data_IF_045609755249
#
_entry.id   IF_045609755249
#
_cell.length_a   1.000
_cell.length_b   1.000
_cell.length_c   1.000
_cell.angle_alpha   90.00
_cell.angle_beta   90.00
_cell.angle_gamma   90.00
#
_symmetry.space_group_name_H-M   'P 1'
#
loop_
_entity.id
_entity.type
_entity.pdbx_description
1 polymer ?
#
# COMPACT_ATOMS: atom_id res chain seq x y z
N UNK A 1 18.10 7.92 -23.15
CA UNK A 1 18.09 9.11 -22.36
C UNK A 1 18.46 10.20 -22.90
N UNK A 2 17.95 11.38 -22.97
CA UNK A 2 17.82 12.51 -23.39
C UNK A 2 17.72 13.41 -22.78
N UNK A 3 18.17 14.92 -22.53
CA UNK A 3 18.39 16.08 -21.28
C UNK A 3 17.97 16.88 -22.49
N UNK A 4 17.82 18.06 -22.37
CA UNK A 4 17.70 19.61 -22.47
C UNK A 4 17.99 20.60 -21.42
N UNK A 5 19.43 21.50 -21.87
CA UNK A 5 20.07 22.02 -20.71
C UNK A 5 18.92 23.27 -20.54
N UNK A 6 18.80 24.24 -21.39
CA UNK A 6 18.68 24.98 -21.60
C UNK A 6 17.36 25.84 -22.68
N UNK A 7 15.82 24.83 -22.95
CA UNK A 7 14.77 25.37 -22.61
C UNK A 7 14.15 26.57 -22.27
N UNK A 8 13.23 27.13 -23.11
CA UNK A 8 12.93 28.62 -23.11
C UNK A 8 11.83 29.03 -21.76
N UNK A 9 11.35 28.19 -21.47
CA UNK A 9 10.78 28.31 -20.02
C UNK A 9 10.71 26.83 -19.13
N UNK A 10 11.72 26.50 -19.20
CA UNK A 10 12.09 25.70 -18.15
C UNK A 10 13.84 25.64 -17.71
N UNK A 11 14.21 25.43 -16.70
CA UNK A 11 15.70 25.20 -15.97
C UNK A 11 16.37 23.39 -17.18
N UNK A 12 15.75 22.78 -17.14
CA UNK A 12 15.86 22.03 -17.99
C UNK A 12 15.00 20.64 -18.10
N UNK A 13 14.50 19.81 -18.89
CA UNK A 13 14.05 18.51 -18.97
C UNK A 13 14.74 17.44 -19.53
N UNK A 14 14.72 16.08 -18.77
CA UNK A 14 15.19 15.01 -19.21
C UNK A 14 13.82 13.76 -19.54
N UNK A 15 14.12 12.93 -20.21
CA UNK A 15 13.45 12.07 -20.44
C UNK A 15 14.14 11.03 -20.93
N UNK A 16 13.41 9.79 -20.53
CA UNK A 16 13.92 8.48 -20.66
C UNK A 16 12.95 7.10 -21.02
N UNK A 17 13.29 6.31 -21.75
CA UNK A 17 13.14 4.90 -21.73
C UNK A 17 14.25 3.71 -21.24
N UNK A 18 13.80 2.91 -20.59
CA UNK A 18 14.28 1.82 -20.19
C UNK A 18 13.47 0.31 -20.25
N UNK A 19 13.81 -0.65 -20.15
CA UNK A 19 13.27 -1.62 -20.40
C UNK A 19 13.83 -2.71 -19.43
N UNK A 20 13.07 -4.02 -18.67
CA UNK A 20 13.91 -4.70 -17.73
C UNK A 20 13.30 -5.85 -17.54
N UNK A 21 13.75 -6.92 -17.72
CA UNK A 21 13.49 -8.62 -17.50
C UNK A 21 13.90 -9.28 -16.87
N UNK A 22 13.19 -10.11 -15.73
CA UNK A 22 13.85 -11.11 -15.26
C UNK A 22 13.25 -12.61 -15.60
N UNK A 23 14.17 -13.46 -14.98
CA UNK A 23 14.04 -14.91 -15.54
C UNK A 23 13.45 -15.20 -13.55
N UNK A 24 12.98 -16.67 -13.44
CA UNK A 24 13.59 -17.72 -12.22
C UNK A 24 14.51 -18.85 -12.72
N UNK A 25 14.75 -19.53 -11.69
CA UNK A 25 15.76 -20.51 -11.73
C UNK A 25 15.12 -21.42 -12.52
N UNK A 26 14.31 -21.45 -13.13
CA UNK A 26 13.40 -22.97 -14.26
C UNK A 26 13.72 -22.02 -15.60
N UNK A 27 14.44 -20.91 -15.57
CA UNK A 27 14.74 -20.17 -16.89
C UNK A 27 13.33 -19.51 -17.61
N UNK A 28 11.99 -19.42 -16.70
CA UNK A 28 11.10 -18.69 -17.08
C UNK A 28 11.13 -16.83 -17.13
N UNK A 29 10.68 -16.58 -18.17
CA UNK A 29 10.91 -15.10 -18.07
C UNK A 29 9.08 -15.01 -16.82
N UNK A 30 9.61 -14.31 -15.90
CA UNK A 30 8.55 -13.83 -14.88
C UNK A 30 8.40 -12.62 -14.66
N UNK A 31 8.91 -11.46 -15.38
CA UNK A 31 8.63 -10.00 -15.49
C UNK A 31 9.72 -9.72 -16.96
N UNK A 32 8.54 -8.59 -17.70
CA UNK A 32 9.03 -7.81 -18.47
C UNK A 32 8.36 -6.39 -18.54
N UNK A 33 8.54 -5.54 -18.63
CA UNK A 33 8.51 -4.04 -18.67
C UNK A 33 9.57 -3.54 -19.11
N UNK A 34 8.55 -2.20 -20.21
CA UNK A 34 8.85 -0.99 -20.55
C UNK A 34 8.40 0.26 -19.86
N UNK A 35 9.42 1.24 -19.75
CA UNK A 35 9.38 2.45 -18.91
C UNK A 35 9.78 3.58 -19.54
N UNK A 36 8.86 4.26 -19.81
CA UNK A 36 8.84 5.93 -20.67
C UNK A 36 8.84 7.01 -19.21
N UNK A 37 9.48 7.86 -18.92
CA UNK A 37 9.38 8.37 -17.84
C UNK A 37 10.03 10.06 -18.37
N UNK A 38 9.47 10.94 -18.16
CA UNK A 38 10.24 12.28 -18.11
C UNK A 38 10.09 13.31 -16.63
N UNK A 39 11.07 14.33 -16.60
CA UNK A 39 11.35 15.18 -15.37
C UNK A 39 11.41 16.39 -16.00
N UNK A 40 10.85 17.38 -15.62
CA UNK A 40 10.93 18.86 -15.54
C UNK A 40 11.35 19.92 -14.63
N UNK A 41 12.05 20.47 -14.99
CA UNK A 41 12.68 21.72 -13.46
C UNK A 41 12.17 23.06 -14.17
N UNK A 42 11.22 23.42 -13.89
CA UNK A 42 10.86 25.07 -13.81
C UNK A 42 11.87 26.16 -13.40
N UNK A 43 11.81 27.39 -13.90
CA UNK A 43 12.88 28.40 -13.66
C UNK A 43 12.69 28.97 -12.25
N UNK A 44 11.52 28.29 -11.76
CA UNK A 44 11.01 28.97 -9.90
C UNK A 44 11.19 27.43 -9.54
N UNK A 45 12.11 26.69 -9.54
CA UNK A 45 12.83 25.38 -9.22
C UNK A 45 11.53 24.51 -8.88
N UNK A 46 10.34 24.47 -9.50
CA UNK A 46 9.50 23.61 -9.41
C UNK A 46 9.43 22.60 -10.63
N UNK A 47 9.25 20.95 -9.66
CA UNK A 47 9.31 19.61 -10.63
C UNK A 47 8.22 19.32 -11.52
N UNK A 48 8.11 18.94 -12.00
CA UNK A 48 6.69 17.70 -12.93
C UNK A 48 7.66 16.61 -13.27
N UNK A 49 7.46 15.32 -12.77
CA UNK A 49 7.81 14.09 -13.04
C UNK A 49 6.31 13.51 -13.70
N UNK A 50 6.63 12.57 -14.41
CA UNK A 50 5.86 11.38 -15.34
C UNK A 50 6.88 10.30 -15.55
N UNK A 51 5.71 9.25 -15.02
CA UNK A 51 6.82 7.89 -15.52
C UNK A 51 5.26 7.01 -16.16
N UNK A 52 5.44 6.41 -16.81
CA UNK A 52 4.44 5.42 -17.62
C UNK A 52 5.45 3.89 -18.15
N UNK A 53 4.22 2.97 -17.59
CA UNK A 53 4.96 1.51 -17.41
C UNK A 53 3.85 0.53 -18.54
N UNK A 54 4.51 -0.23 -19.37
CA UNK A 54 3.42 -1.44 -19.93
C UNK A 54 3.90 -2.61 -19.43
N UNK A 55 3.63 -3.24 -18.68
CA UNK A 55 4.25 -4.80 -18.48
C UNK A 55 2.89 -5.90 -19.27
N UNK A 56 3.89 -6.53 -20.41
CA UNK A 56 2.85 -7.42 -20.78
C UNK A 56 2.82 -8.85 -19.98
N UNK A 57 2.08 -9.60 -20.45
CA UNK A 57 1.76 -10.43 -19.69
C UNK A 57 3.18 -11.36 -19.35
N UNK A 58 2.78 -12.18 -18.52
CA UNK A 58 3.92 -13.33 -17.74
C UNK A 58 3.37 -14.49 -16.82
N UNK A 59 4.28 -15.41 -16.85
CA UNK A 59 4.05 -16.45 -15.73
C UNK A 59 4.58 -16.20 -14.75
N UNK A 60 3.42 -16.53 -13.93
CA UNK A 60 4.14 -16.33 -12.11
C UNK A 60 3.41 -17.78 -11.45
N UNK A 61 4.63 -18.35 -10.92
CA UNK A 61 4.45 -19.56 -9.73
C UNK A 61 3.90 -18.77 -7.96
N UNK A 62 4.27 -17.56 -8.05
CA UNK A 62 4.11 -16.80 -7.03
C UNK A 62 2.39 -17.15 -6.46
N UNK A 63 1.65 -17.13 -7.47
CA UNK A 63 0.08 -16.16 -7.10
C UNK A 63 -0.54 -17.46 -6.67
N UNK A 64 -0.06 -18.76 -6.64
CA UNK A 64 -0.49 -20.15 -6.32
C UNK A 64 0.18 -20.40 -4.92
N UNK A 65 1.08 -19.59 -4.51
CA UNK A 65 1.96 -20.00 -3.38
C UNK A 65 2.87 -21.00 -4.23
N UNK A 66 3.38 -21.11 -4.77
CA UNK A 66 4.48 -22.70 -4.95
C UNK A 66 3.36 -23.41 -5.85
N UNK A 67 2.40 -23.08 -6.05
CA UNK A 67 1.29 -24.71 -6.88
C UNK A 67 1.69 -24.83 -8.14
N UNK A 68 0.68 -24.68 -9.23
CA UNK A 68 0.30 -24.54 -10.64
C UNK A 68 0.65 -23.12 -11.34
N UNK A 69 1.47 -23.06 -12.26
CA UNK A 69 2.06 -21.59 -13.03
C UNK A 69 0.44 -21.12 -13.36
N UNK A 70 0.46 -19.66 -13.06
CA UNK A 70 -0.86 -18.57 -13.30
C UNK A 70 -0.21 -17.59 -14.38
N UNK A 71 -0.83 -17.40 -15.35
CA UNK A 71 -0.93 -16.09 -16.42
C UNK A 71 -0.99 -15.00 -15.68
N UNK A 72 -0.08 -14.02 -15.70
CA UNK A 72 -0.47 -12.85 -14.99
C UNK A 72 -0.87 -11.86 -15.88
N UNK A 73 -1.89 -10.69 -15.92
CA UNK A 73 -2.59 -10.60 -17.40
C UNK A 73 -1.49 -9.23 -17.56
N UNK A 74 -1.67 -8.62 -18.98
CA UNK A 74 -0.84 -7.49 -19.05
C UNK A 74 -1.68 -6.57 -18.43
N UNK A 75 -0.51 -5.14 -17.82
CA UNK A 75 -0.94 -4.17 -16.76
C UNK A 75 -0.12 -2.88 -17.32
N UNK A 76 -1.12 -1.78 -17.38
CA UNK A 76 -0.46 -0.52 -18.18
C UNK A 76 -0.33 0.32 -16.58
N UNK A 77 0.14 1.16 -16.21
CA UNK A 77 0.67 2.00 -15.06
C UNK A 77 1.18 2.94 -15.33
N UNK A 78 0.86 4.20 -14.65
CA UNK A 78 1.11 5.14 -14.53
C UNK A 78 1.36 6.30 -13.54
N UNK A 79 2.74 7.06 -13.13
CA UNK A 79 2.42 8.21 -12.16
C UNK A 79 2.58 9.39 -12.53
N UNK A 80 2.41 10.36 -12.40
CA UNK A 80 2.33 11.75 -12.75
C UNK A 80 2.57 12.95 -10.71
N UNK A 81 3.55 13.61 -11.14
CA UNK A 81 3.62 14.20 -9.48
C UNK A 81 4.22 15.52 -10.19
N UNK A 82 3.96 17.20 -9.06
CA UNK A 82 4.21 17.73 -9.03
C UNK A 82 4.56 18.59 -8.16
N UNK A 83 5.64 19.51 -7.71
CA UNK A 83 6.62 19.20 -6.37
C UNK A 83 6.61 21.02 -6.57
N UNK A 84 6.64 21.63 -5.73
CA UNK A 84 6.61 22.98 -5.36
C UNK A 84 8.39 22.61 -5.07
N UNK A 85 9.16 24.06 -5.27
CA UNK A 85 9.96 24.41 -4.55
C UNK A 85 10.54 24.03 -3.04
N UNK A 86 11.22 23.00 -2.67
CA UNK A 86 11.35 22.99 -1.41
C UNK A 86 12.34 24.00 -0.41
N UNK A 87 13.08 24.95 -0.83
CA UNK A 87 13.58 25.64 -0.64
C UNK A 87 13.09 26.97 0.27
N UNK A 88 11.47 26.70 0.25
CA UNK A 88 10.49 27.96 0.93
C UNK A 88 9.84 27.44 2.12
N UNK A 89 9.87 28.55 2.57
CA UNK A 89 9.01 28.70 3.96
C UNK A 89 7.50 27.14 3.61
N UNK A 90 7.06 27.14 2.69
CA UNK A 90 5.60 26.35 2.58
C UNK A 90 6.20 25.71 1.57
N UNK A 91 6.23 24.59 1.20
CA UNK A 91 6.22 23.81 0.31
C UNK A 91 5.37 22.56 0.15
N UNK A 92 5.07 22.24 -1.18
CA UNK A 92 4.11 21.52 -1.24
C UNK A 92 4.12 20.45 -2.63
N UNK A 93 4.05 19.25 -2.47
CA UNK A 93 3.93 17.88 -3.62
C UNK A 93 2.60 17.30 -4.10
N UNK A 94 1.76 16.93 -4.90
CA UNK A 94 1.28 16.11 -4.75
C UNK A 94 1.29 15.51 -6.42
N UNK A 95 0.81 14.08 -6.18
CA UNK A 95 0.33 13.02 -7.39
C UNK A 95 -0.22 12.16 -7.20
N UNK A 96 -0.43 11.34 -8.51
CA UNK A 96 -1.16 10.10 -9.18
C UNK A 96 -0.52 8.73 -9.17
N UNK A 97 -1.07 7.85 -8.95
CA UNK A 97 -0.74 6.60 -9.70
C UNK A 97 -1.99 5.83 -10.00
N UNK A 98 -1.59 5.55 -11.08
CA UNK A 98 -2.90 5.11 -12.01
C UNK A 98 -2.22 3.52 -12.11
N UNK A 99 -3.20 2.73 -12.09
CA UNK A 99 -2.29 1.28 -13.17
C UNK A 99 -4.13 0.49 -13.25
N UNK A 100 -4.30 0.19 -14.50
CA UNK A 100 -5.12 -1.01 -15.34
C UNK A 100 -4.18 -2.34 -15.59
N UNK A 101 -5.15 -3.39 -15.22
CA UNK A 101 -5.06 -4.58 -16.06
C UNK A 101 -6.06 -4.90 -16.86
N UNK A 102 -5.77 -5.74 -17.98
CA UNK A 102 -6.64 -6.43 -18.82
C UNK A 102 -7.72 -7.55 -18.25
N UNK A 103 -7.80 -7.30 -17.23
CA UNK A 103 -8.64 -8.19 -16.90
C UNK A 103 -9.50 -7.65 -15.85
N UNK A 104 -9.56 -6.16 -15.41
CA UNK A 104 -10.62 -5.14 -14.97
C UNK A 104 -9.95 -5.24 -13.47
N UNK A 105 -8.62 -5.47 -13.22
CA UNK A 105 -7.85 -5.42 -12.04
C UNK A 105 -7.54 -3.53 -12.27
N UNK A 106 -7.61 -2.77 -11.00
CA UNK A 106 -7.36 -1.55 -11.13
C UNK A 106 -6.98 -0.76 -9.55
N UNK A 107 -6.32 0.20 -9.99
CA UNK A 107 -6.02 1.10 -8.74
C UNK A 107 -5.75 2.32 -8.55
N UNK A 108 -5.88 3.08 -8.30
CA UNK A 108 -5.70 4.81 -8.29
C UNK A 108 -5.16 4.94 -6.72
N UNK A 109 -4.00 5.73 -6.63
CA UNK A 109 -3.50 6.48 -5.53
C UNK A 109 -3.01 7.75 -5.74
N UNK A 110 -3.38 8.69 -4.86
CA UNK A 110 -3.27 10.13 -4.86
C UNK A 110 -2.20 10.62 -3.29
N UNK A 111 -1.30 10.68 -3.72
CA UNK A 111 -0.65 11.55 -2.59
C UNK A 111 -0.45 12.71 -2.18
N UNK A 112 -0.01 13.44 -1.46
CA UNK A 112 -0.15 14.39 -1.12
C UNK A 112 1.25 14.82 0.21
N UNK A 113 1.78 16.10 -0.22
CA UNK A 113 2.67 16.40 1.11
C UNK A 113 2.74 17.60 1.35
N UNK A 114 3.06 18.11 2.41
CA UNK A 114 2.82 19.80 2.92
C UNK A 114 3.74 19.82 3.64
N UNK A 115 4.83 20.79 3.76
CA UNK A 115 5.82 21.18 4.64
C UNK A 115 6.20 22.91 4.78
N UNK A 116 5.37 23.27 5.88
CA UNK A 116 6.00 24.04 6.76
C UNK A 116 6.81 24.60 7.53
N UNK A 117 7.73 25.52 7.25
CA UNK A 117 9.22 25.97 8.31
C UNK A 117 9.12 27.31 8.44
N UNK A 118 8.37 28.44 9.28
CA UNK A 118 8.10 29.18 9.06
C UNK A 118 9.25 30.38 9.58
N UNK A 119 10.17 29.51 10.46
CA UNK A 119 11.42 29.92 11.13
C UNK A 119 12.51 28.56 11.03
N UNK A 120 13.60 28.92 11.38
CA UNK A 120 14.58 27.86 11.38
C UNK A 120 14.69 26.82 12.66
N UNK A 121 13.39 26.90 13.16
CA UNK A 121 13.21 26.10 14.44
C UNK A 121 12.09 25.64 14.94
N UNK A 122 10.94 25.75 13.46
CA UNK A 122 9.78 24.93 13.91
C UNK A 122 9.83 24.05 12.56
N UNK A 123 9.27 22.88 12.24
CA UNK A 123 8.81 22.55 10.94
C UNK A 123 7.99 21.27 11.16
N UNK A 124 6.88 21.96 10.50
CA UNK A 124 5.36 20.42 10.40
C UNK A 124 5.42 20.04 9.23
N UNK A 125 5.44 19.05 8.82
CA UNK A 125 5.13 18.23 7.51
C UNK A 125 3.95 16.92 8.10
N UNK A 126 2.75 17.16 6.39
CA UNK A 126 1.47 16.13 6.81
C UNK A 126 1.40 15.61 4.98
N UNK A 127 1.73 14.16 5.11
CA UNK A 127 2.14 13.61 3.75
C UNK A 127 0.83 12.76 3.84
N UNK A 128 -0.40 12.76 3.79
CA UNK A 128 -1.44 11.93 3.24
C UNK A 128 -1.40 11.15 1.70
N UNK A 129 -1.97 9.79 1.96
CA UNK A 129 -1.97 9.01 1.04
C UNK A 129 -3.30 8.56 0.66
N UNK A 130 -4.31 7.85 -0.33
CA UNK A 130 -5.21 7.61 -0.46
C UNK A 130 -4.66 6.48 -1.49
N UNK A 131 -5.30 5.38 -1.70
CA UNK A 131 -5.28 4.43 -2.37
C UNK A 131 -6.44 3.19 -2.59
N UNK A 132 -7.22 3.32 -3.71
CA UNK A 132 -8.56 2.84 -4.49
C UNK A 132 -8.15 1.59 -5.40
N UNK A 133 -8.30 0.45 -4.78
CA UNK A 133 -7.89 -0.42 -5.95
C UNK A 133 -8.97 -1.74 -6.31
N UNK A 134 -8.97 -2.33 -7.11
CA UNK A 134 -9.71 -3.25 -7.35
C UNK A 134 -8.65 -4.99 -7.87
N UNK A 135 -8.03 -5.46 -6.88
CA UNK A 135 -7.91 -7.13 -7.92
C UNK A 135 -8.93 -8.57 -8.00
N UNK A 136 -8.53 -8.90 -9.19
CA UNK A 136 -9.15 -9.91 -9.83
C UNK A 136 -9.19 -10.90 -9.19
N UNK A 137 -7.87 -11.21 -8.79
CA UNK A 137 -7.42 -12.26 -8.72
C UNK A 137 -6.45 -12.65 -6.85
N UNK A 138 -7.20 -11.99 -5.69
CA UNK A 138 -6.70 -12.40 -4.72
C UNK A 138 -6.78 -13.37 -4.12
N UNK A 139 -5.89 -14.12 -3.38
CA UNK A 139 -5.32 -15.51 -3.35
C UNK A 139 -6.10 -15.65 -2.01
N UNK A 140 -7.47 -16.49 -1.56
CA UNK A 140 -7.71 -16.75 -0.19
C UNK A 140 -7.43 -17.77 0.30
N UNK A 141 -7.35 -19.09 -0.13
CA UNK A 141 -7.25 -20.43 0.59
C UNK A 141 -6.57 -21.22 0.02
N UNK A 142 -6.05 -22.86 -0.04
CA UNK A 142 -5.61 -23.65 -0.68
C UNK A 142 -6.35 -25.15 -0.44
N UNK A 143 -7.39 -25.90 -0.89
CA UNK A 143 -7.97 -26.86 -0.13
C UNK A 143 -7.48 -28.02 -1.00
N UNK A 144 -7.10 -29.38 -0.35
CA UNK A 144 -7.14 -30.18 -1.03
C UNK A 144 -7.90 -30.73 -1.23
N UNK A 145 -8.08 -31.49 -2.59
CA UNK A 145 -8.98 -32.42 -3.57
C UNK A 145 -8.19 -32.76 -4.16
N UNK A 146 -8.34 -34.50 -4.46
CA UNK A 146 -7.81 -35.67 -5.25
C UNK A 146 -8.69 -35.32 -6.48
N UNK A 147 -9.72 -34.71 -6.44
CA UNK A 147 -10.10 -34.57 -7.86
C UNK A 147 -9.37 -33.65 -8.86
N UNK A 148 -9.08 -32.58 -8.36
CA UNK A 148 -8.00 -31.58 -8.69
C UNK A 148 -6.85 -31.90 -9.44
N UNK A 149 -7.13 -32.92 -10.10
CA UNK A 149 -5.65 -33.24 -10.95
C UNK A 149 -5.19 -32.47 -11.98
N UNK A 150 -5.25 -31.36 -12.26
CA UNK A 150 -4.67 -30.69 -12.93
C UNK A 150 -3.96 -29.74 -12.38
N UNK A 151 -4.65 -29.38 -10.73
CA UNK A 151 -3.93 -28.36 -9.88
C UNK A 151 -2.91 -29.25 -9.08
N UNK A 152 -2.56 -30.38 -9.20
CA UNK A 152 -1.35 -31.19 -8.25
C UNK A 152 -2.47 -31.48 -6.93
N UNK A 153 -3.80 -31.91 -7.36
CA UNK A 153 -4.89 -32.56 -6.15
C UNK A 153 -5.31 -31.46 -5.66
N UNK A 154 -4.64 -30.32 -5.24
CA UNK A 154 -5.11 -29.40 -4.53
C UNK A 154 -6.30 -27.95 -5.41
N UNK A 155 -7.30 -27.28 -5.06
CA UNK A 155 -8.00 -26.96 -5.24
C UNK A 155 -6.94 -24.72 -5.05
N UNK A 156 -6.96 -23.88 -5.37
CA UNK A 156 -6.45 -22.90 -5.15
C UNK A 156 -7.66 -21.88 -5.55
N UNK A 157 -7.80 -21.31 -4.70
CA UNK A 157 -8.93 -20.47 -4.14
C UNK A 157 -8.65 -19.29 -4.44
N UNK A 158 -9.42 -17.99 -5.15
CA UNK A 158 -8.93 -17.13 -5.74
C UNK A 158 -10.52 -15.59 -5.57
N UNK A 159 -10.10 -14.66 -5.07
CA UNK A 159 -11.33 -13.80 -4.74
C UNK A 159 -11.14 -12.53 -5.58
N UNK A 160 -12.05 -11.74 -5.68
CA UNK A 160 -11.92 -10.25 -6.47
C UNK A 160 -11.81 -9.72 -5.19
N UNK A 161 -11.30 -8.37 -4.71
CA UNK A 161 -10.98 -7.64 -3.96
C UNK A 161 -11.25 -6.11 -4.20
N UNK A 162 -12.27 -5.47 -3.80
CA UNK A 162 -12.15 -4.18 -3.91
C UNK A 162 -11.86 -3.44 -2.16
N UNK A 163 -10.45 -3.19 -2.51
CA UNK A 163 -9.39 -2.21 -1.36
C UNK A 163 -9.79 -0.69 -1.16
N UNK A 164 -9.84 0.04 -0.30
CA UNK A 164 -9.79 1.38 0.09
C UNK A 164 -8.52 1.13 1.35
N UNK A 165 -7.37 2.12 1.34
CA UNK A 165 -6.56 2.55 2.25
C UNK A 165 -6.14 4.12 2.03
N UNK A 166 -6.90 4.31 3.22
CA UNK A 166 -6.10 5.99 3.67
C UNK A 166 -4.88 6.04 4.79
N UNK A 167 -4.50 6.87 4.65
CA UNK A 167 -3.19 6.67 5.32
C UNK A 167 -2.54 8.11 5.18
N UNK A 168 -2.10 8.85 6.89
CA UNK A 168 -0.91 10.02 6.54
C UNK A 168 0.16 9.73 7.22
N UNK A 169 1.24 10.48 6.85
CA UNK A 169 2.44 10.87 7.81
C UNK A 169 2.57 12.00 7.99
N UNK A 170 2.28 12.47 9.93
CA UNK A 170 2.73 13.98 10.03
C UNK A 170 3.81 13.71 10.80
N UNK A 171 4.44 15.02 10.72
CA UNK A 171 6.28 14.85 11.72
C UNK A 171 5.83 16.26 12.09
N UNK A 172 6.61 17.04 13.46
CA UNK A 172 6.86 17.69 13.77
C UNK A 172 8.31 18.00 14.45
N UNK A 173 8.77 19.13 13.88
CA UNK A 173 10.05 19.34 14.72
C UNK A 173 9.94 20.52 15.52
N UNK A 174 10.36 20.67 16.86
CA UNK A 174 10.29 22.20 17.20
C UNK A 174 11.29 22.30 18.33
N UNK A 175 12.36 23.42 17.90
CA UNK A 175 13.42 23.47 18.75
C UNK A 175 13.18 24.63 19.56
N UNK A 176 12.52 24.25 20.76
CA UNK A 176 12.46 25.43 21.95
C UNK A 176 13.26 26.45 21.66
N UNK A 177 14.92 25.53 22.32
CA UNK A 177 15.89 26.79 22.64
C UNK A 177 17.22 26.06 21.83
N UNK A 178 18.47 26.15 22.09
CA UNK A 178 19.45 25.02 21.97
C UNK A 178 19.32 24.16 22.88
N UNK A 179 18.78 24.11 24.34
CA UNK A 179 19.11 23.12 24.82
C UNK A 179 17.60 21.69 24.75
N UNK A 180 16.94 22.85 24.16
CA UNK A 180 15.10 22.28 24.22
C UNK A 180 14.56 21.90 22.76
N UNK A 181 13.78 20.52 23.14
CA UNK A 181 13.59 20.09 21.05
C UNK A 181 12.62 18.99 22.08
N UNK A 182 11.03 19.15 20.54
CA UNK A 182 10.20 18.15 20.99
C UNK A 182 10.68 17.83 19.11
N UNK A 183 10.27 16.30 18.97
CA UNK A 183 10.16 15.68 18.24
C UNK A 183 8.70 14.57 17.75
N UNK A 184 8.12 14.84 17.25
CA UNK A 184 6.72 14.04 17.15
C UNK A 184 6.50 13.60 15.62
N UNK A 185 6.07 12.20 15.46
CA UNK A 185 5.53 11.40 14.24
C UNK A 185 4.34 10.71 14.91
N UNK A 186 3.02 10.74 14.03
CA UNK A 186 1.99 10.39 13.87
C UNK A 186 1.41 9.74 12.78
N UNK A 187 1.31 9.08 12.72
CA UNK A 187 0.70 7.74 11.39
C UNK A 187 -1.05 7.31 11.87
N UNK A 188 -1.89 7.78 11.09
CA UNK A 188 -2.97 7.68 10.99
C UNK A 188 -2.92 6.35 9.57
N UNK A 189 -3.82 5.09 9.85
CA UNK A 189 -3.69 3.77 8.75
C UNK A 189 -5.21 3.88 8.73
N UNK A 190 -6.28 3.55 7.66
CA UNK A 190 -7.11 2.86 7.88
C UNK A 190 -7.15 1.96 6.36
N UNK A 191 -7.76 0.88 6.06
CA UNK A 191 -7.89 -0.02 5.19
C UNK A 191 -8.97 -0.84 5.05
N UNK A 192 -10.06 -1.15 4.01
CA UNK A 192 -10.84 -1.73 4.36
C UNK A 192 -10.29 -2.52 2.73
N UNK A 193 -11.33 -3.80 2.97
CA UNK A 193 -11.05 -5.49 2.02
C UNK A 193 -12.26 -5.40 1.90
N UNK A 194 -13.18 -5.51 0.71
CA UNK A 194 -14.55 -6.37 -0.05
C UNK A 194 -14.01 -7.28 0.03
N UNK A 195 -14.40 -9.00 -0.46
CA UNK A 195 -14.28 -9.81 -1.13
C UNK A 195 -15.83 -10.03 -2.11
N UNK A 196 -15.43 -10.49 -2.90
CA UNK A 196 -16.58 -11.14 -3.78
C UNK A 196 -16.16 -12.22 -4.83
N UNK A 197 -16.62 -13.01 -5.51
CA UNK A 197 -16.48 -13.61 -7.18
C UNK A 197 -15.31 -14.55 -6.33
N UNK A 198 -15.61 -15.47 -5.51
CA UNK A 198 -14.44 -16.83 -5.19
C UNK A 198 -14.57 -17.81 -6.38
N UNK A 199 -13.42 -18.00 -6.88
CA UNK A 199 -13.29 -18.43 -8.11
C UNK A 199 -11.54 -19.44 -8.05
N UNK A 200 -11.92 -20.42 -8.63
CA UNK A 200 -11.02 -21.55 -8.56
C UNK A 200 -9.49 -21.26 -9.95
N UNK A 201 -8.52 -21.77 -10.42
CA UNK A 201 -7.39 -22.05 -11.29
C UNK A 201 -8.56 -23.60 -12.02
N UNK A 202 -9.12 -22.98 -13.29
CA UNK A 202 -9.39 -23.88 -13.74
C UNK A 202 -8.36 -25.09 -14.46
N UNK A 203 -7.42 -24.44 -15.64
CA UNK A 203 -6.59 -24.48 -16.28
C UNK A 203 -4.72 -24.21 -15.62
N UNK A 204 -3.77 -24.67 -15.39
CA UNK A 204 -2.47 -24.35 -15.36
C UNK A 204 -1.78 -23.62 -16.71
N UNK A 205 -1.19 -22.45 -15.92
CA UNK A 205 -0.53 -21.55 -17.21
C UNK A 205 -1.61 -21.00 -17.92
N UNK A 206 -3.11 -20.34 -17.64
CA UNK A 206 -3.84 -19.78 -18.21
C UNK A 206 -4.34 -18.69 -17.22
N UNK A 207 -5.41 -17.86 -17.51
CA UNK A 207 -6.18 -16.87 -16.98
C UNK A 207 -7.24 -17.61 -16.62
N UNK A 208 -8.04 -18.68 -16.90
CA UNK A 208 -9.09 -19.03 -16.63
C UNK A 208 -9.17 -19.70 -15.62
N UNK A 209 -10.53 -18.95 -14.95
CA UNK A 209 -10.92 -19.19 -13.75
C UNK A 209 -12.58 -19.63 -13.47
N UNK A 210 -12.86 -20.22 -12.58
CA UNK A 210 -14.65 -20.80 -12.81
C UNK A 210 -14.60 -20.18 -11.80
N UNK A 211 -15.72 -19.35 -11.40
CA UNK A 211 -16.27 -18.88 -10.31
C UNK A 211 -17.80 -19.96 -9.81
N UNK A 212 -16.93 -19.90 -8.56
CA UNK A 212 -17.84 -20.58 -7.44
C UNK A 212 -19.58 -19.97 -7.59
N UNK A 213 -20.52 -20.50 -7.71
CA UNK A 213 -22.26 -19.91 -8.11
C UNK A 213 -22.53 -19.22 -9.05
N UNK A 214 -21.73 -19.58 -9.85
CA UNK A 214 -21.83 -18.67 -11.65
C UNK A 214 -21.16 -19.50 -12.77
N UNK A 215 -20.46 -20.11 -12.99
CA UNK A 215 -19.63 -21.06 -13.73
C UNK A 215 -19.33 -22.54 -13.32
N UNK A 216 -19.99 -23.06 -12.04
CA UNK A 216 -19.62 -24.36 -11.64
C UNK A 216 -20.02 -24.28 -9.37
N UNK A 217 -20.39 -24.98 -9.31
CA UNK A 217 -20.90 -25.59 -8.24
C UNK A 217 -22.26 -24.37 -7.25
N UNK A 218 -21.79 -24.15 -5.97
CA UNK A 218 -22.46 -23.15 -5.68
C UNK A 218 -21.65 -22.64 -4.07
N UNK A 219 -22.06 -21.28 -3.68
CA UNK A 219 -21.76 -20.53 -2.51
C UNK A 219 -22.87 -20.24 -1.54
N UNK A 220 -22.27 -20.34 -0.52
CA UNK A 220 -23.54 -19.90 0.54
C UNK A 220 -22.16 -19.35 1.89
N UNK A 221 -23.33 -18.56 2.30
CA UNK A 221 -22.34 -17.63 3.58
C UNK A 221 -23.28 -17.91 4.67
N UNK A 222 -22.73 -18.52 5.99
CA UNK A 222 -23.59 -18.49 7.59
C UNK A 222 -22.77 -17.75 8.46
N UNK A 223 -23.12 -17.29 9.49
CA UNK A 223 -22.01 -16.71 10.54
C UNK A 223 -20.75 -16.58 10.18
N UNK A 224 -20.54 -15.80 8.75
CA UNK A 224 -19.32 -15.48 8.87
C UNK A 224 -18.20 -16.56 8.36
N UNK A 225 -18.76 -17.20 7.61
CA UNK A 225 -18.18 -18.56 7.35
C UNK A 225 -18.93 -18.67 5.73
N UNK A 226 -18.24 -18.58 4.48
CA UNK A 226 -18.35 -18.60 3.38
C UNK A 226 -18.05 -20.79 3.15
N UNK A 227 -18.70 -21.30 2.30
CA UNK A 227 -18.94 -22.42 2.03
C UNK A 227 -18.80 -22.49 0.93
N UNK A 228 -18.33 -23.03 0.28
CA UNK A 228 -18.34 -24.00 -1.20
C UNK A 228 -18.67 -25.64 -1.66
N UNK A 229 -19.33 -25.58 -2.33
CA UNK A 229 -19.79 -26.90 -2.79
C UNK A 229 -19.79 -26.95 -4.75
N UNK A 230 -17.94 -27.55 -4.98
CA UNK A 230 -17.34 -27.57 -6.20
C UNK A 230 -18.20 -28.21 -7.37
N UNK A 231 -19.09 -29.65 -6.66
CA UNK A 231 -19.77 -30.06 -7.54
C UNK A 231 -21.69 -30.02 -7.48
N UNK A 232 -21.55 -28.30 -6.78
CA UNK A 232 -23.08 -28.72 -6.75
C UNK A 232 -23.92 -29.61 -5.91
N UNK A 233 -25.29 -28.85 -5.48
CA UNK A 233 -25.92 -29.87 -4.42
C UNK A 233 -25.97 -31.17 -4.48
N UNK A 234 -25.51 -32.19 -3.60
CA UNK A 234 -24.77 -33.76 -3.37
C UNK A 234 -23.51 -34.38 -3.44
N UNK A 235 -22.35 -33.18 -3.90
CA UNK A 235 -21.17 -33.28 -4.13
C UNK A 235 -20.93 -34.07 -2.47
N UNK A 236 -20.03 -34.44 -2.64
CA UNK A 236 -18.89 -35.17 -1.63
C UNK A 236 -18.13 -34.20 -0.40
N UNK A 237 -17.75 -33.42 -1.19
CA UNK A 237 -16.57 -32.52 -0.59
C UNK A 237 -16.57 -30.75 -0.44
N UNK A 238 -17.58 -30.58 -0.07
CA UNK A 238 -17.69 -29.00 0.29
C UNK A 238 -16.66 -28.46 1.51
N UNK A 239 -16.04 -27.41 1.18
CA UNK A 239 -15.07 -26.78 1.87
C UNK A 239 -15.48 -25.54 2.33
N UNK A 240 -14.88 -24.70 3.71
CA UNK A 240 -15.50 -23.67 4.03
C UNK A 240 -14.31 -22.74 4.61
N UNK A 241 -14.68 -21.69 4.68
CA UNK A 241 -13.40 -21.01 5.17
C UNK A 241 -13.92 -19.58 5.97
N UNK A 242 -13.23 -18.44 6.52
CA UNK A 242 -13.58 -17.45 6.99
C UNK A 242 -13.74 -16.18 6.35
N UNK A 243 -14.73 -15.61 5.90
CA UNK A 243 -15.34 -14.30 5.58
C UNK A 243 -13.98 -13.33 5.31
N UNK A 244 -13.13 -13.13 4.33
CA UNK A 244 -11.85 -12.40 4.03
C UNK A 244 -12.12 -11.27 4.49
N UNK A 245 -13.76 -10.59 4.28
CA UNK A 245 -13.56 -8.97 4.21
C UNK A 245 -12.61 -8.30 5.79
N UNK A 246 -12.88 -6.96 5.66
CA UNK A 246 -11.84 -6.61 6.59
C UNK A 246 -12.03 -4.90 6.54
N UNK A 247 -11.90 -4.33 7.62
CA UNK A 247 -11.51 -2.99 8.23
C UNK A 247 -10.32 -2.66 9.30
N UNK A 248 -9.30 -2.86 8.91
CA UNK A 248 -8.05 -2.39 9.40
C UNK A 248 -8.07 -0.94 10.01
N UNK A 249 -7.87 -0.68 10.92
CA UNK A 249 -7.42 0.79 11.15
C UNK A 249 -6.42 0.72 12.55
N UNK A 250 -5.44 1.54 12.43
CA UNK A 250 -4.21 1.78 13.17
C UNK A 250 -4.07 3.39 13.89
N UNK A 251 -3.30 3.41 14.40
CA UNK A 251 -2.23 4.94 14.50
C UNK A 251 -1.19 4.50 15.89
N UNK A 252 -0.24 5.19 15.29
CA UNK A 252 0.57 5.06 15.90
C UNK A 252 1.65 6.57 15.75
N UNK A 253 1.82 6.55 17.15
CA UNK A 253 2.22 8.24 17.38
C UNK A 253 4.21 8.05 18.04
N UNK A 254 4.68 8.99 17.87
CA UNK A 254 6.00 8.84 18.83
C UNK A 254 6.26 10.38 18.96
N UNK A 255 6.53 11.00 20.41
CA UNK A 255 7.13 12.19 20.55
C UNK A 255 8.16 12.24 21.41
N UNK A 256 9.22 12.38 21.38
CA UNK A 256 10.65 12.80 21.86
C UNK A 256 10.85 14.21 22.38
N UNK A 257 10.63 14.64 23.62
CA UNK A 257 11.46 16.02 23.97
C UNK A 257 12.42 15.54 24.56
N UNK A 258 13.55 16.46 24.38
CA UNK A 258 14.88 16.16 25.13
C UNK A 258 15.04 17.89 25.64
N UNK A 259 15.73 17.88 26.89
CA UNK A 259 16.20 19.02 27.29
C UNK A 259 17.66 19.23 28.23
N UNK A 260 18.45 20.18 27.71
CA UNK A 260 19.53 20.20 28.49
C UNK A 260 19.51 20.77 29.36
N UNK A 261 19.44 20.98 30.81
CA UNK A 261 19.22 21.74 31.68
C UNK A 261 19.96 22.17 32.40
N UNK A 262 21.46 21.81 31.89
CA UNK A 262 22.57 22.09 32.74
C UNK A 262 23.99 21.60 31.56
N UNK A 263 24.99 22.31 31.52
CA UNK A 263 25.76 21.63 30.59
C UNK A 263 26.17 20.20 30.65
N UNK A 264 26.07 19.40 29.68
CA UNK A 264 26.31 17.90 29.85
C UNK A 264 25.14 16.79 30.79
N UNK A 265 24.07 17.90 30.83
CA UNK A 265 23.14 16.87 31.81
C UNK A 265 22.15 17.42 30.82
N UNK A 266 21.73 16.17 30.62
CA UNK A 266 19.91 15.99 29.80
C UNK A 266 18.67 14.86 30.87
N UNK A 267 17.80 15.38 29.93
CA UNK A 267 16.26 15.07 30.28
C UNK A 267 15.78 14.49 28.81
N UNK A 268 15.33 13.19 28.91
CA UNK A 268 14.41 12.76 27.71
C UNK A 268 13.49 12.49 28.04
N UNK A 269 12.15 12.79 27.75
CA UNK A 269 10.68 11.67 27.94
C UNK A 269 10.41 11.54 26.52
N UNK A 270 9.97 10.13 26.37
CA UNK A 270 9.66 9.41 25.14
C UNK A 270 8.04 9.50 26.01
N UNK A 271 7.37 9.54 24.31
CA UNK A 271 5.80 8.95 24.85
C UNK A 271 5.67 8.07 23.34
N UNK A 272 5.22 7.13 23.42
CA UNK A 272 5.30 6.01 21.98
C UNK A 272 3.67 5.68 22.12
N UNK A 273 3.07 5.63 21.53
CA UNK A 273 1.42 5.05 21.74
C UNK A 273 1.26 4.62 20.30
N UNK A 274 0.33 3.24 20.55
CA UNK A 274 0.25 2.65 19.48
C UNK A 274 -1.83 1.72 19.90
N UNK A 275 -2.24 2.04 18.68
CA UNK A 275 -3.60 1.59 18.71
C UNK A 275 -4.14 1.23 17.82
N UNK A 276 -4.79 -0.29 17.54
CA UNK A 276 -5.24 -0.59 16.37
C UNK A 276 -6.65 -1.54 16.65
N UNK A 277 -7.44 -1.45 15.67
CA UNK A 277 -8.93 -1.91 15.43
C UNK A 277 -9.27 -2.81 14.34
N UNK A 278 -9.83 -4.12 14.78
CA UNK A 278 -10.42 -4.79 13.33
C UNK A 278 -11.74 -5.09 13.34
N UNK A 279 -12.23 -5.28 12.58
CA UNK A 279 -13.85 -5.33 12.10
C UNK A 279 -13.74 -6.55 10.62
N UNK A 280 -14.68 -7.19 10.59
CA UNK A 280 -14.86 -7.63 9.40
C UNK A 280 -16.19 -7.48 8.25
N UNK A 281 -16.10 -5.80 7.73
CA UNK A 281 -17.11 -5.48 7.45
C UNK A 281 -16.82 -5.49 6.00
N UNK A 282 -15.43 -5.35 5.23
CA UNK A 282 -15.40 -4.70 4.26
C UNK A 282 -15.99 -3.79 3.79
N UNK A 283 -16.84 -2.87 4.36
CA UNK A 283 -17.10 -1.38 3.69
C UNK A 283 -16.38 -0.24 4.28
N UNK A 284 -15.55 0.39 3.04
CA UNK A 284 -14.69 1.53 3.43
C UNK A 284 -16.11 2.64 3.91
N UNK A 285 -16.14 3.43 5.00
CA UNK A 285 -16.93 4.61 5.26
C UNK A 285 -15.22 5.84 6.37
N UNK A 286 -15.33 6.50 5.54
CA UNK A 286 -14.36 7.66 6.32
C UNK A 286 -14.36 8.28 7.28
N UNK A 287 -15.73 8.59 7.74
CA UNK A 287 -16.50 9.18 9.18
C UNK A 287 -15.98 8.40 9.99
N UNK A 288 -17.01 7.48 9.92
CA UNK A 288 -17.25 5.95 10.78
C UNK A 288 -15.43 5.55 11.28
N UNK A 289 -15.24 5.35 10.21
CA UNK A 289 -13.67 4.26 10.35
C UNK A 289 -12.35 5.32 10.99
N UNK A 290 -12.57 6.73 10.76
CA UNK A 290 -11.86 7.98 11.34
C UNK A 290 -12.36 7.91 12.96
N UNK A 291 -13.96 8.01 13.12
CA UNK A 291 -14.28 7.85 14.55
C UNK A 291 -13.77 6.82 15.14
N UNK A 292 -14.27 5.76 14.68
CA UNK A 292 -13.35 4.70 15.05
C UNK A 292 -12.20 4.38 15.66
N UNK A 293 -11.22 4.53 14.77
CA UNK A 293 -9.75 4.85 14.85
C UNK A 293 -9.50 5.58 16.08
N UNK A 294 -9.97 6.93 16.61
CA UNK A 294 -10.04 7.60 17.96
C UNK A 294 -9.96 7.05 19.66
N UNK A 295 -12.00 6.25 19.02
CA UNK A 295 -12.43 5.15 19.89
C UNK A 295 -11.64 4.15 20.55
N UNK A 296 -11.27 3.50 19.71
CA UNK A 296 -10.05 2.39 19.40
C UNK A 296 -9.09 2.37 21.35
N UNK A 297 -8.74 2.03 21.86
CA UNK A 297 -8.08 1.85 23.48
C UNK A 297 -6.61 1.83 22.90
N UNK A 298 -6.37 3.06 22.91
CA UNK A 298 -4.46 3.08 23.26
C UNK A 298 -3.27 2.57 24.15
N UNK A 299 -2.16 1.50 23.69
CA UNK A 299 -1.29 1.13 24.65
C UNK A 299 -0.30 2.49 24.50
N UNK A 300 0.33 2.83 25.52
CA UNK A 300 0.88 4.07 25.58
C UNK A 300 1.96 3.59 26.32
N UNK A 301 3.23 3.98 25.89
CA UNK A 301 4.60 3.41 27.01
C UNK A 301 5.15 4.89 26.81
N UNK A 302 5.63 5.55 28.32
CA UNK A 302 6.60 6.38 28.88
C UNK A 302 7.49 6.17 29.31
N UNK A 303 8.86 6.74 28.75
CA UNK A 303 10.27 6.49 29.29
C UNK A 303 10.44 7.68 29.29
N UNK A 304 11.00 7.62 30.83
CA UNK A 304 12.06 8.92 31.11
C UNK A 304 13.75 7.89 31.22
N UNK A 305 14.73 9.26 30.56
CA UNK A 305 16.18 9.05 31.08
C UNK A 305 15.95 10.46 31.23
N UNK A 306 17.03 9.98 32.15
CA UNK A 306 17.62 11.68 33.51
C UNK A 306 19.45 10.99 32.74
N UNK A 307 20.27 12.16 32.67
CA UNK A 307 21.50 12.60 32.95
C UNK A 307 21.85 13.58 33.75
N UNK A 308 23.06 12.82 34.44
CA UNK A 308 23.56 14.21 35.17
C UNK A 308 25.21 13.93 35.62
N UNK A 309 25.51 15.63 34.46
CA UNK A 309 27.10 15.30 34.70
C UNK A 309 27.64 15.52 35.94
N UNK A 310 28.08 14.95 36.60
CA UNK A 310 29.43 15.58 37.63
C UNK A 310 30.49 15.91 37.45
N UNK A 311 30.97 16.89 37.38
CA UNK A 311 32.40 17.60 36.68
C UNK A 311 32.35 18.80 37.37
N UNK A 312 33.63 18.98 37.83
CA UNK A 312 34.41 20.30 38.78
C UNK A 312 34.44 21.48 37.47
#
# INVERSE_FOLDING_TARGET
MYRENKPKYLNYYESWVFTGQSWNFDADKITYWYNLGTSMRFNNQWRINSEFMLRPEVMSDRQTRGGPLVRMPQNVSGNANINSNPNKKISYNMGTFLRTDTEGGSGIEFWGGFSVQPTSYFQISVNPNLFIGKNMYQYVTTVSDAEATHTYGRRYVFGEIDQNVLSASIRLDWTFSPTMTLQTFIRPYISSGRYSNFKELSTPSTYDYSVYGQDMGTVSESNGMITIDPDGSGGQNPFSFGKPDFNFRSVQGNAVFRWEYMPGSTLFLVWQQQRSDYVSDGNFDMGRDMSALFKSKPTNIFLVKLSYWMGR
#
